data_IF_013514863194
#
_entry.id   IF_013514863194
#
_cell.length_a   1.000
_cell.length_b   1.000
_cell.length_c   1.000
_cell.angle_alpha   90.00
_cell.angle_beta   90.00
_cell.angle_gamma   90.00
#
_symmetry.space_group_name_H-M   'P 1'
#
loop_
_entity.id
_entity.type
_entity.pdbx_description
1 polymer ?
#
# COMPACT_ATOMS: atom_id res chain seq x y z
N UNK A 1 11.41 -9.06 -18.81
CA UNK A 1 12.29 -8.74 -17.53
C UNK A 1 13.19 -9.67 -17.20
N UNK A 2 12.47 -11.02 -17.33
CA UNK A 2 13.55 -12.06 -16.79
C UNK A 2 14.68 -12.64 -17.73
N UNK A 3 14.46 -12.48 -19.10
CA UNK A 3 15.41 -12.80 -20.12
C UNK A 3 16.35 -11.42 -19.91
N UNK A 4 16.80 -10.51 -19.38
CA UNK A 4 16.99 -9.43 -19.17
C UNK A 4 18.24 -9.69 -17.99
N UNK A 5 17.54 -9.96 -16.95
CA UNK A 5 18.08 -10.79 -15.78
C UNK A 5 19.15 -11.53 -16.00
N UNK A 6 18.86 -12.97 -16.58
CA UNK A 6 19.58 -13.77 -16.73
C UNK A 6 20.68 -13.67 -17.72
N UNK A 7 20.66 -12.27 -19.02
CA UNK A 7 21.72 -12.49 -19.50
C UNK A 7 22.86 -11.31 -19.29
N UNK A 8 22.28 -10.13 -18.24
CA UNK A 8 22.79 -9.09 -17.86
C UNK A 8 23.52 -8.67 -16.63
N UNK A 9 22.11 -9.58 -15.46
CA UNK A 9 22.11 -9.18 -14.53
C UNK A 9 21.80 -10.69 -13.37
N UNK A 10 22.35 -11.21 -12.88
CA UNK A 10 21.72 -12.27 -12.57
C UNK A 10 22.01 -12.22 -10.93
N UNK A 11 22.82 -11.53 -10.70
CA UNK A 11 22.95 -11.26 -9.27
C UNK A 11 22.08 -10.42 -9.16
N UNK A 12 21.45 -9.29 -9.82
CA UNK A 12 20.16 -8.27 -9.63
C UNK A 12 19.22 -9.17 -9.10
N UNK A 13 18.76 -10.50 -10.24
CA UNK A 13 17.75 -10.93 -10.49
C UNK A 13 17.28 -12.06 -9.05
N UNK A 14 18.26 -12.36 -8.14
CA UNK A 14 18.24 -12.97 -7.57
C UNK A 14 18.07 -12.38 -5.99
N UNK A 15 18.66 -11.01 -6.25
CA UNK A 15 18.03 -10.04 -4.94
C UNK A 15 17.05 -9.48 -5.14
N UNK A 16 16.53 -9.46 -6.31
CA UNK A 16 15.31 -9.20 -6.73
C UNK A 16 14.23 -9.85 -5.46
N UNK A 17 14.64 -11.36 -6.44
CA UNK A 17 13.70 -12.73 -5.73
C UNK A 17 13.66 -12.25 -4.25
N UNK A 18 14.88 -12.19 -3.57
CA UNK A 18 14.44 -12.41 -2.27
C UNK A 18 13.88 -11.38 -1.88
N UNK A 19 14.22 -10.04 -1.92
CA UNK A 19 12.91 -8.91 -1.94
C UNK A 19 11.50 -8.95 -2.20
N UNK A 20 11.54 -9.47 -3.60
CA UNK A 20 9.78 -9.97 -3.27
C UNK A 20 9.64 -10.95 -2.45
N UNK A 21 10.32 -12.12 -2.34
CA UNK A 21 9.84 -12.98 -1.25
C UNK A 21 9.54 -12.41 0.48
N UNK A 22 10.47 -11.20 0.95
CA UNK A 22 10.22 -10.39 1.98
C UNK A 22 9.22 -9.92 1.81
N UNK A 23 9.19 -9.72 1.12
CA UNK A 23 7.35 -8.14 0.38
C UNK A 23 6.40 -9.32 0.71
N UNK A 24 6.32 -10.17 0.43
CA UNK A 24 5.04 -11.45 0.28
C UNK A 24 5.14 -11.96 1.65
N UNK A 25 5.57 -12.04 2.69
CA UNK A 25 5.57 -12.22 4.16
C UNK A 25 5.74 -11.11 4.94
N UNK A 26 6.17 -9.91 4.75
CA UNK A 26 6.20 -8.89 5.72
C UNK A 26 5.18 -8.10 5.79
N UNK A 27 4.82 -7.67 4.26
CA UNK A 27 4.00 -6.76 4.00
C UNK A 27 2.30 -7.14 4.49
N UNK A 28 1.86 -6.93 5.21
CA UNK A 28 0.49 -7.21 5.78
C UNK A 28 -0.39 -5.66 5.18
N UNK A 29 -1.63 -5.75 6.20
CA UNK A 29 -2.96 -4.56 5.91
C UNK A 29 -2.84 -3.55 7.17
N UNK A 30 -2.82 -2.77 7.13
CA UNK A 30 -3.05 -1.56 7.90
C UNK A 30 -4.25 -1.80 8.69
N UNK A 31 -4.47 -1.51 9.86
CA UNK A 31 -5.66 -1.95 10.68
C UNK A 31 -6.54 -1.28 10.15
N UNK A 32 -6.55 0.27 10.02
CA UNK A 32 -7.55 1.28 9.52
C UNK A 32 -8.21 1.58 7.93
N UNK A 33 -7.08 1.51 7.55
CA UNK A 33 -7.46 1.72 5.95
C UNK A 33 -7.21 0.64 5.45
N UNK A 34 -6.84 -0.77 5.40
CA UNK A 34 -6.09 -1.67 4.83
C UNK A 34 -5.26 -1.79 3.51
N UNK A 35 -4.58 -0.44 3.69
CA UNK A 35 -3.67 -0.43 2.77
C UNK A 35 -2.28 -1.67 3.13
N UNK A 36 -1.64 -1.55 2.19
CA UNK A 36 -0.04 -1.91 2.43
C UNK A 36 0.97 -1.58 3.03
N UNK A 37 1.37 -2.11 4.58
CA UNK A 37 1.94 -1.56 5.23
C UNK A 37 2.56 -3.06 5.97
N UNK A 38 4.20 -2.43 6.07
CA UNK A 38 4.60 -3.63 7.42
C UNK A 38 4.24 -3.36 8.58
N UNK A 39 3.75 -2.13 9.40
CA UNK A 39 3.21 -2.10 10.29
C UNK A 39 1.62 -2.16 10.75
N UNK A 40 1.21 -2.09 12.08
CA UNK A 40 -0.44 -2.35 12.12
C UNK A 40 -0.86 -1.16 11.49
N UNK A 41 0.10 -0.11 11.73
CA UNK A 41 -0.75 1.69 11.18
C UNK A 41 0.59 1.40 10.22
N UNK A 42 -0.30 2.33 9.15
CA UNK A 42 0.44 2.98 7.79
C UNK A 42 0.57 4.21 8.08
N UNK A 43 1.68 5.16 7.51
CA UNK A 43 2.28 5.99 8.17
C UNK A 43 0.68 7.20 7.55
N UNK A 44 0.02 7.11 6.29
CA UNK A 44 -1.41 7.91 6.35
C UNK A 44 -1.97 8.29 7.08
N UNK A 45 -2.55 7.21 8.06
CA UNK A 45 -3.17 6.86 9.30
C UNK A 45 -2.27 7.65 10.54
N UNK A 46 -1.12 7.08 10.64
CA UNK A 46 -1.12 7.67 11.84
C UNK A 46 -0.33 9.39 12.02
N UNK A 47 -0.69 10.02 10.99
CA UNK A 47 -0.62 11.42 10.72
C UNK A 47 -2.06 12.28 11.31
N UNK A 48 -1.50 12.83 12.71
CA UNK A 48 -2.66 13.49 13.20
C UNK A 48 -3.46 15.15 12.36
N UNK A 49 -2.52 15.43 11.59
CA UNK A 49 -3.07 16.58 10.70
C UNK A 49 -4.30 15.84 9.66
N UNK A 50 -4.09 14.50 9.62
CA UNK A 50 -5.45 13.74 8.66
C UNK A 50 -6.92 13.83 9.63
N UNK A 51 -6.56 13.23 11.08
CA UNK A 51 -7.20 12.51 11.71
C UNK A 51 -8.13 13.98 11.82
N UNK A 52 -7.36 15.28 12.19
CA UNK A 52 -8.32 16.65 12.70
C UNK A 52 -9.32 17.21 11.91
N UNK A 53 -8.96 16.82 10.29
CA UNK A 53 -9.80 16.73 9.22
C UNK A 53 -10.84 16.13 9.15
N UNK A 54 -11.66 15.15 9.71
CA UNK A 54 -12.57 14.86 10.06
C UNK A 54 -13.24 14.33 8.33
N UNK A 55 -12.60 13.94 7.58
CA UNK A 55 -12.82 13.73 6.27
C UNK A 55 -12.47 12.58 5.59
N UNK A 56 -13.06 11.77 5.18
CA UNK A 56 -13.04 10.34 4.77
C UNK A 56 -12.98 10.41 3.18
N UNK A 57 -12.02 9.75 2.60
CA UNK A 57 -12.04 9.37 1.43
C UNK A 57 -12.13 8.21 1.12
N UNK A 58 -13.17 7.96 0.13
CA UNK A 58 -13.26 6.15 0.27
C UNK A 58 -12.58 5.80 -1.19
N UNK A 59 -12.07 4.63 -0.99
CA UNK A 59 -11.56 3.79 -2.64
C UNK A 59 -11.25 2.65 -2.58
N UNK A 60 -11.15 2.51 -4.09
CA UNK A 60 -11.68 0.45 -4.24
C UNK A 60 -10.01 -0.02 -3.98
N UNK A 61 -8.87 0.77 -4.62
CA UNK A 61 -8.15 0.07 -4.63
C UNK A 61 -6.36 0.66 -3.88
N UNK A 62 -6.08 -0.29 -3.23
CA UNK A 62 -4.56 0.49 -2.61
C UNK A 62 -3.48 1.35 -3.70
N UNK A 63 -3.74 1.32 -4.67
CA UNK A 63 -3.23 1.84 -5.94
C UNK A 63 -4.06 3.47 -5.96
N UNK A 64 -4.95 3.56 -5.36
CA UNK A 64 -6.30 4.50 -5.56
C UNK A 64 -5.34 5.83 -4.66
N UNK A 65 -4.85 4.62 -3.51
CA UNK A 65 -4.58 5.98 -1.47
C UNK A 65 -3.28 6.35 -2.56
N UNK A 66 -2.13 5.68 -3.03
CA UNK A 66 -1.36 6.64 -3.64
C UNK A 66 -1.25 7.06 -4.22
N UNK A 67 -2.64 7.36 -5.24
CA UNK A 67 -2.90 8.29 -6.54
C UNK A 67 -3.65 9.71 -5.63
N UNK A 68 -4.02 9.32 -4.49
CA UNK A 68 -4.76 10.46 -3.88
C UNK A 68 -3.83 10.65 -2.62
N UNK A 69 -2.64 10.36 -1.94
CA UNK A 69 -1.07 10.79 -1.24
C UNK A 69 -1.21 11.97 -2.46
N UNK A 70 -0.32 11.52 -3.90
CA UNK A 70 0.60 12.45 -5.24
C UNK A 70 -0.59 13.65 -4.77
N UNK A 71 -1.80 13.91 -4.68
CA UNK A 71 -2.52 15.56 -5.04
C UNK A 71 -2.81 15.55 -3.32
N UNK A 72 -2.12 15.33 -2.78
CA UNK A 72 -2.31 15.90 -1.51
C UNK A 72 -3.68 16.44 -0.56
N UNK A 73 -4.17 15.45 -0.94
CA UNK A 73 -5.83 15.54 -0.75
C UNK A 73 -5.55 15.62 0.63
N UNK A 74 -6.39 15.95 1.87
CA UNK A 74 -6.53 16.21 3.09
C UNK A 74 -7.78 15.02 3.77
N UNK A 75 -7.54 13.80 4.30
CA UNK A 75 -8.72 13.51 4.66
C UNK A 75 -7.90 11.70 5.63
N UNK A 76 -8.62 10.91 5.78
CA UNK A 76 -8.44 9.66 6.60
C UNK A 76 -8.90 9.00 4.93
N UNK A 77 -8.40 7.61 4.71
CA UNK A 77 -8.18 6.73 3.53
C UNK A 77 -8.69 5.80 4.17
N UNK A 78 -9.96 5.12 3.28
CA UNK A 78 -10.51 3.82 3.61
C UNK A 78 -10.22 2.82 1.93
N UNK A 79 -9.56 1.75 2.22
CA UNK A 79 -9.88 1.01 1.07
C UNK A 79 -10.69 -0.02 1.16
N UNK A 80 -11.66 0.44 0.35
CA UNK A 80 -12.93 -0.58 0.08
C UNK A 80 -12.60 -2.04 -0.69
N UNK A 81 -11.89 -3.53 0.14
CA UNK A 81 -11.36 -4.60 -0.66
C UNK A 81 -12.76 -5.29 -1.26
N UNK A 82 -13.25 -4.75 -2.13
CA UNK A 82 -14.46 -5.32 -3.36
C UNK A 82 -15.06 -6.46 -2.17
N UNK A 83 -14.88 -6.18 -0.96
CA UNK A 83 -16.18 -6.74 -0.69
C UNK A 83 -17.39 -6.07 -0.34
N UNK A 84 -18.78 -6.28 -1.31
CA UNK A 84 -20.04 -5.90 -1.26
C UNK A 84 -20.40 -6.22 0.30
N UNK A 85 -20.68 -4.21 0.59
CA UNK A 85 -21.44 -4.24 1.95
C UNK A 85 -22.82 -4.55 1.14
N UNK A 86 -23.01 -5.53 2.09
CA UNK A 86 -24.55 -6.26 2.22
C UNK A 86 -24.66 -5.75 3.87
N UNK A 87 -25.32 -4.60 3.83
CA UNK A 87 -26.21 -4.14 4.97
C UNK A 87 -25.70 -4.08 6.70
#
# INVERSE_FOLDING_TARGET
>A
MAFHLLQRDRSGGVKLADALSQAMTEVGHCSECRTFTEHDVCNICSNPKRQESGQICVVESPADIAAVEATSILGSLLCFDGALVST
#
